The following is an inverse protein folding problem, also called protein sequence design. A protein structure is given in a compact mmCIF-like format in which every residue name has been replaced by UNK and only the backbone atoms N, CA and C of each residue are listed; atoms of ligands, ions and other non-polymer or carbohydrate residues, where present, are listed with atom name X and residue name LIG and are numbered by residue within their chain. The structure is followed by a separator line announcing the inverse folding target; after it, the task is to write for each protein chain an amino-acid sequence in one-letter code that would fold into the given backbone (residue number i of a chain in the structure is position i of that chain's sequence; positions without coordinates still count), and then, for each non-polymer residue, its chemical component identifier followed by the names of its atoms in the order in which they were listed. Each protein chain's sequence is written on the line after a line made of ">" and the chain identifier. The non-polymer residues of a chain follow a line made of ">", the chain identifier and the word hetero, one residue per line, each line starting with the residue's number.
data_IF_254869013461
#
_entry.id   IF_254869013461
#
_cell.length_a   1.000
_cell.length_b   1.000
_cell.length_c   1.000
_cell.angle_alpha   90.00
_cell.angle_beta   90.00
_cell.angle_gamma   90.00
#
_symmetry.space_group_name_H-M   'P 1'
#
loop_
_entity.id
_entity.type
_entity.pdbx_description
1 polymer ?
#
# COMPACT_ATOMS: atom_id res chain seq x y z
N UNK A 1 -6.84 -6.58 -7.82
CA UNK A 1 -6.60 -5.59 -6.56
C UNK A 1 -7.10 -5.20 -5.35
N UNK A 2 -6.82 -5.33 -4.36
CA UNK A 2 -7.89 -5.43 -3.01
C UNK A 2 -7.57 -3.98 -2.56
N UNK A 3 -9.01 -2.91 -2.21
CA UNK A 3 -9.11 -1.59 -1.87
C UNK A 3 -9.66 -1.75 -0.39
N UNK A 4 -9.30 -0.89 0.21
CA UNK A 4 -9.90 -0.14 1.59
C UNK A 4 -9.81 1.23 1.84
N UNK A 5 -11.29 1.94 2.23
CA UNK A 5 -10.99 2.94 2.53
C UNK A 5 -11.56 3.79 3.88
N UNK A 6 -11.25 4.78 3.97
CA UNK A 6 -11.74 4.91 5.63
C UNK A 6 -12.02 6.65 5.27
N UNK A 7 -13.01 7.52 5.23
CA UNK A 7 -14.13 8.26 5.02
C UNK A 7 -13.19 9.68 5.62
N UNK A 8 -12.90 10.45 4.73
CA UNK A 8 -11.91 12.02 5.13
C UNK A 8 -10.40 11.65 5.35
N UNK A 9 -10.17 12.91 4.94
CA UNK A 9 -8.61 13.35 5.15
C UNK A 9 -7.86 13.12 6.35
N UNK A 10 -6.81 12.22 6.34
CA UNK A 10 -5.57 11.88 7.32
C UNK A 10 -4.83 13.33 7.75
N UNK A 11 -4.88 13.64 8.85
CA UNK A 11 -4.43 15.46 9.24
C UNK A 11 -2.44 15.20 9.34
N UNK A 12 -2.00 16.05 8.65
CA UNK A 12 -0.87 16.77 7.98
C UNK A 12 -0.09 15.81 9.34
N UNK A 13 -0.07 16.63 10.48
CA UNK A 13 0.02 15.86 11.84
C UNK A 13 0.42 14.58 12.16
N UNK A 14 -0.63 13.95 11.58
CA UNK A 14 -0.78 12.22 12.09
C UNK A 14 0.08 11.33 11.06
N UNK A 15 0.49 12.39 9.69
CA UNK A 15 1.37 11.43 8.14
C UNK A 15 2.22 10.83 8.81
N UNK A 16 3.31 11.43 9.84
CA UNK A 16 4.29 11.00 10.19
C UNK A 16 4.04 9.26 10.62
N UNK A 17 2.97 9.62 11.54
CA UNK A 17 2.78 8.30 12.39
C UNK A 17 2.69 7.02 11.75
N UNK A 18 1.09 7.59 9.92
CA UNK A 18 0.94 6.62 9.66
C UNK A 18 2.10 5.85 8.78
N UNK A 19 2.83 6.84 8.46
CA UNK A 19 3.76 6.14 7.64
C UNK A 19 4.69 5.15 8.21
N UNK A 20 4.68 5.75 9.70
CA UNK A 20 5.55 4.69 10.22
C UNK A 20 4.88 3.64 10.39
N UNK A 21 3.86 3.50 10.57
CA UNK A 21 2.53 2.31 11.22
C UNK A 21 2.58 1.51 9.53
N UNK A 22 2.48 1.93 8.75
CA UNK A 22 2.26 0.88 7.28
C UNK A 22 3.75 0.69 6.73
N UNK A 23 4.99 1.30 7.15
CA UNK A 23 6.42 0.76 6.79
C UNK A 23 6.93 0.21 7.59
N UNK A 24 6.48 -0.44 9.27
CA UNK A 24 6.48 -1.23 10.16
C UNK A 24 5.82 -2.70 9.32
N UNK A 25 4.60 -2.78 9.62
CA UNK A 25 3.27 -3.56 8.86
C UNK A 25 4.00 -4.36 7.50
N UNK A 26 4.15 -3.35 6.62
CA UNK A 26 4.78 -3.81 5.02
C UNK A 26 6.15 -4.60 5.01
N UNK A 27 6.70 -3.96 5.73
CA UNK A 27 8.37 -4.49 6.09
C UNK A 27 8.25 -6.25 6.23
N UNK A 28 7.51 -5.94 7.26
CA UNK A 28 7.32 -7.79 7.82
C UNK A 28 6.98 -8.70 7.01
N UNK A 29 6.44 -8.10 5.96
CA UNK A 29 5.88 -8.75 4.47
C UNK A 29 7.04 -8.90 3.26
N UNK A 30 7.95 -8.36 3.38
CA UNK A 30 8.76 -8.46 2.46
C UNK A 30 8.50 -7.28 1.48
N UNK A 31 7.66 -6.05 1.70
CA UNK A 31 8.11 -4.79 1.42
C UNK A 31 9.25 -4.26 1.32
N UNK A 32 9.66 -3.59 0.56
CA UNK A 32 10.92 -2.60 0.38
C UNK A 32 10.27 -1.43 1.00
N UNK A 33 11.35 -0.12 1.78
CA UNK A 33 10.57 0.66 2.05
C UNK A 33 10.58 1.50 1.11
N UNK A 34 8.49 2.17 1.57
CA UNK A 34 8.13 2.87 0.22
C UNK A 34 8.68 4.20 -0.31
N UNK A 35 8.14 4.37 -2.09
CA UNK A 35 8.17 5.80 -2.18
C UNK A 35 7.36 6.80 -2.05
N UNK A 36 8.02 7.64 -1.81
CA UNK A 36 6.97 8.99 -1.90
C UNK A 36 6.98 9.52 -2.72
N UNK A 37 5.46 9.61 -3.42
CA UNK A 37 4.33 9.95 -4.79
C UNK A 37 4.01 10.99 -4.79
N UNK A 38 3.56 11.75 -3.56
CA UNK A 38 2.78 12.91 -3.60
C UNK A 38 3.18 13.32 -1.91
N UNK A 39 3.99 14.48 -1.65
CA UNK A 39 4.24 15.08 -0.11
C UNK A 39 3.75 16.48 -0.32
N UNK A 40 2.51 16.78 0.17
CA UNK A 40 1.81 18.41 0.52
C UNK A 40 1.06 18.84 1.41
N UNK A 41 0.40 19.73 1.63
CA UNK A 41 -0.70 19.64 3.20
C UNK A 41 -2.16 19.69 2.29
N UNK A 42 -2.23 18.64 3.14
CA UNK A 42 -3.83 17.74 3.09
C UNK A 42 -3.29 16.64 1.95
N UNK A 43 -2.72 16.31 1.61
CA UNK A 43 -1.87 15.09 0.27
C UNK A 43 -0.98 14.33 0.45
N UNK A 44 -1.10 13.59 0.83
CA UNK A 44 0.34 12.51 1.02
C UNK A 44 0.13 11.11 0.12
N UNK A 45 0.71 10.55 -0.62
CA UNK A 45 0.56 9.52 -1.15
C UNK A 45 1.96 8.60 -1.26
N UNK A 46 2.25 6.86 -0.50
CA UNK A 46 2.94 6.25 -0.71
C UNK A 46 2.86 5.20 -1.99
N UNK A 47 3.69 4.19 -2.50
CA UNK A 47 3.59 3.48 -3.38
C UNK A 47 5.32 2.35 -2.19
N UNK A 48 4.74 0.99 -2.57
CA UNK A 48 5.71 0.02 -1.81
C UNK A 48 5.36 -1.00 -2.61
N UNK A 49 6.46 -1.94 -3.11
CA UNK A 49 6.99 -3.07 -3.77
C UNK A 49 7.74 -4.30 -3.00
N UNK A 50 7.03 -5.44 -3.20
CA UNK A 50 7.48 -6.39 -2.44
C UNK A 50 8.12 -7.34 -3.57
N UNK A 51 9.39 -8.12 -2.61
CA UNK A 51 10.39 -9.02 -3.98
C UNK A 51 9.34 -9.58 -4.90
N UNK A 52 8.30 -10.16 -4.66
CA UNK A 52 7.37 -10.94 -5.81
C UNK A 52 6.67 -9.74 -7.04
N UNK A 53 6.80 -8.41 -7.15
CA UNK A 53 5.84 -8.00 -7.59
C UNK A 53 4.98 -7.39 -7.31
N UNK A 54 4.40 -8.10 -5.90
CA UNK A 54 2.97 -7.47 -5.15
C UNK A 54 3.42 -5.56 -5.08
N UNK A 55 3.01 -5.00 -5.10
CA UNK A 55 2.28 -3.33 -4.89
C UNK A 55 1.53 -3.08 -4.01
N UNK A 56 1.78 -1.95 -3.06
CA UNK A 56 0.70 -1.10 -2.36
C UNK A 56 0.53 0.20 -2.88
N UNK A 57 -0.66 0.99 -2.87
CA UNK A 57 -0.89 2.22 -2.32
C UNK A 57 -1.53 2.75 -1.33
N UNK A 58 -0.71 3.70 -0.58
CA UNK A 58 -1.06 4.29 0.58
C UNK A 58 -1.32 5.53 0.64
N UNK A 59 -2.48 6.58 0.70
CA UNK A 59 -3.22 7.80 0.35
C UNK A 59 -4.03 8.59 1.19
N UNK A 60 -3.57 9.78 0.72
CA UNK A 60 -4.59 10.55 1.76
C UNK A 60 -5.17 11.58 0.81
N UNK A 61 -5.82 12.30 0.73
CA UNK A 61 -6.83 13.65 -0.01
C UNK A 61 -8.12 13.83 0.61
N UNK A 62 -9.15 13.43 -0.23
CA UNK A 62 -10.70 13.71 0.14
C UNK A 62 -10.59 12.31 1.05
N UNK A 63 -9.90 11.88 1.01
CA UNK A 63 -10.41 10.46 1.72
C UNK A 63 -9.05 9.30 2.05
N UNK A 64 -8.90 8.88 2.89
CA UNK A 64 -7.79 7.84 2.99
C UNK A 64 -7.85 6.28 2.42
N UNK A 65 -7.10 6.40 1.61
CA UNK A 65 -6.93 4.63 0.89
C UNK A 65 -5.96 3.67 0.59
N UNK A 66 -6.11 2.38 1.09
CA UNK A 66 -5.31 1.44 0.72
C UNK A 66 -5.51 0.56 -0.08
N UNK A 67 -4.76 0.54 -1.57
CA UNK A 67 -4.71 -0.48 -2.19
C UNK A 67 -3.68 -1.17 -2.06
N UNK A 68 -3.79 -2.54 -2.46
CA UNK A 68 -3.05 -3.76 -2.56
C UNK A 68 -3.47 -4.38 -3.28
N UNK A 69 -2.06 -5.03 -4.37
CA UNK A 69 -2.24 -5.74 -5.52
C UNK A 69 -0.91 -6.92 -5.24
N UNK A 70 -1.49 -8.74 -5.63
CA UNK A 70 -0.33 -9.37 -5.50
C UNK A 70 0.35 -9.45 -6.42
N UNK A 71 1.50 -9.76 -6.45
CA UNK A 71 2.27 -10.02 -7.47
C UNK A 71 1.94 -11.65 -8.58
N UNK A 72 2.60 -11.50 -9.80
CA UNK A 72 2.43 -13.22 -10.09
C UNK A 72 2.82 -14.49 -9.13
N UNK A 73 1.33 -15.02 -8.93
CA UNK A 73 1.95 -16.44 -8.25
C UNK A 73 1.02 -17.27 -9.01
N UNK A 74 2.00 -18.38 -8.73
CA UNK A 74 1.40 -19.36 -9.95
C UNK A 74 -0.10 -19.72 -9.36
N UNK A 75 -0.90 -20.18 -10.28
CA UNK A 75 -2.38 -20.65 -9.52
C UNK A 75 -2.37 -22.17 -9.50
N UNK A 76 -2.58 -22.25 -7.97
CA UNK A 76 -2.45 -24.07 -7.65
C UNK A 76 -3.04 -24.88 -8.78
N UNK A 77 -4.45 -24.41 -9.01
CA UNK A 77 -5.23 -24.85 -9.74
C UNK A 77 -4.94 -25.12 -11.33
N UNK A 78 -4.27 -24.35 -12.01
CA UNK A 78 -3.69 -24.45 -13.02
C UNK A 78 -2.51 -25.74 -13.59
N UNK A 79 -2.98 -26.84 -12.32
CA UNK A 79 -2.53 -28.09 -13.02
C UNK A 79 -2.97 -29.01 -13.22
N UNK A 80 -4.26 -28.78 -13.27
CA UNK A 80 -5.22 -29.95 -13.60
C UNK A 80 -6.11 -29.72 -15.15
N UNK A 81 -5.11 -30.07 -16.13
CA UNK A 81 -5.92 -30.61 -16.96
C UNK A 81 -5.02 -31.75 -17.71
N UNK A 82 -5.25 -33.30 -17.83
CA UNK A 82 -4.56 -34.06 -18.41
C UNK A 82 -4.48 -33.93 -20.25
#
# INVERSE_FOLDING_TARGET
>A
MASWYAPGNLPDARWPQALAIVTEVTGRYGFAPPEIIVDRPNEHTIVGTGQYGATYDFGTAVNTVLGVSTGCHRNPQASQTP
#
